data_IF_341952213248
#
_entry.id   IF_341952213248
#
_cell.length_a   1.000
_cell.length_b   1.000
_cell.length_c   1.000
_cell.angle_alpha   90.00
_cell.angle_beta   90.00
_cell.angle_gamma   90.00
#
_symmetry.space_group_name_H-M   'P 1'
#
loop_
_entity.id
_entity.type
_entity.pdbx_description
1 polymer ?
#
# COMPACT_ATOMS: atom_id res chain seq x y z
N UNK A 1 1.96 -1.94 -5.10
CA UNK A 1 0.25 -2.46 -4.76
C UNK A 1 -0.04 -2.21 -6.58
N UNK A 2 -0.99 -3.48 -6.61
CA UNK A 2 -1.92 -3.68 -8.00
C UNK A 2 -3.05 -3.26 -7.89
N UNK A 3 -3.99 -2.22 -8.19
CA UNK A 3 -5.36 -2.07 -8.37
C UNK A 3 -5.89 -2.42 -9.47
N UNK A 4 -6.95 -3.49 -9.29
CA UNK A 4 -7.48 -4.46 -10.30
C UNK A 4 -9.51 -4.44 -9.79
N UNK A 5 -9.94 -4.56 -11.02
CA UNK A 5 -11.24 -4.67 -10.86
C UNK A 5 -11.85 -5.95 -11.20
N UNK A 6 -12.57 -6.31 -9.81
CA UNK A 6 -12.98 -7.71 -9.37
C UNK A 6 -13.87 -8.00 -10.43
N UNK A 7 -15.26 -7.28 -10.66
CA UNK A 7 -15.77 -7.65 -11.70
C UNK A 7 -15.78 -8.42 -13.26
N UNK A 8 -14.15 -7.39 -13.88
CA UNK A 8 -13.98 -7.48 -14.80
C UNK A 8 -12.82 -8.32 -15.13
N UNK A 9 -12.27 -8.88 -13.97
CA UNK A 9 -11.68 -10.29 -13.96
C UNK A 9 -12.71 -11.56 -14.18
N UNK A 10 -13.45 -11.46 -13.72
CA UNK A 10 -14.35 -12.78 -12.88
C UNK A 10 -15.04 -12.36 -14.83
N UNK A 11 -15.51 -11.48 -15.10
CA UNK A 11 -15.97 -11.48 -17.05
C UNK A 11 -15.01 -11.99 -17.87
N UNK A 12 -13.72 -11.90 -17.39
CA UNK A 12 -11.89 -12.47 -18.33
C UNK A 12 -11.90 -11.56 -19.23
N UNK A 13 -12.49 -10.25 -18.97
CA UNK A 13 -11.59 -8.94 -19.58
C UNK A 13 -10.25 -8.79 -19.18
N UNK A 14 -9.61 -8.10 -20.31
CA UNK A 14 -7.76 -8.45 -20.13
C UNK A 14 -7.26 -6.81 -19.80
N UNK A 15 -8.35 -6.00 -19.60
CA UNK A 15 -8.14 -4.67 -19.07
C UNK A 15 -8.65 -4.49 -17.47
N UNK A 16 -8.31 -5.84 -16.81
CA UNK A 16 -9.11 -6.21 -14.96
C UNK A 16 -7.97 -5.42 -14.38
N UNK A 17 -6.55 -5.10 -15.06
CA UNK A 17 -5.40 -4.27 -14.29
C UNK A 17 -5.64 -3.24 -14.41
N UNK A 18 -5.97 -2.19 -13.17
CA UNK A 18 -6.65 -0.65 -13.38
C UNK A 18 -5.34 0.21 -13.27
N UNK A 19 -4.53 -0.26 -12.73
CA UNK A 19 -3.64 0.47 -11.77
C UNK A 19 -2.25 -0.04 -11.62
N UNK A 20 -1.25 0.31 -11.01
CA UNK A 20 0.21 -0.73 -10.50
C UNK A 20 0.93 0.80 -10.26
N UNK A 21 1.50 0.41 -8.69
CA UNK A 21 2.03 1.72 -7.87
C UNK A 21 3.26 0.67 -6.88
N UNK A 22 4.23 1.16 -7.47
CA UNK A 22 5.96 0.74 -6.89
C UNK A 22 5.91 1.48 -4.89
N UNK A 23 6.30 0.52 -4.45
CA UNK A 23 6.26 0.78 -2.80
C UNK A 23 7.50 0.13 -2.30
N UNK A 24 8.02 0.80 -1.18
CA UNK A 24 8.86 0.58 -1.16
C UNK A 24 9.84 0.58 0.68
N UNK A 25 10.00 -1.05 0.76
CA UNK A 25 9.93 -2.22 -0.11
C UNK A 25 9.77 -3.53 0.68
N UNK A 26 9.36 -4.16 -0.21
CA UNK A 26 9.01 -6.12 0.21
C UNK A 26 7.69 -5.81 1.13
N UNK A 27 6.42 -5.12 0.43
CA UNK A 27 5.13 -4.92 1.49
C UNK A 27 4.78 -6.32 1.67
N UNK A 28 4.17 -6.47 2.83
CA UNK A 28 3.30 -7.42 3.65
C UNK A 28 1.96 -6.73 3.28
N UNK A 29 1.07 -6.87 4.00
CA UNK A 29 -0.16 -6.34 4.62
C UNK A 29 -0.61 -4.80 3.94
N UNK A 30 -2.03 -5.04 3.37
CA UNK A 30 -2.12 -3.52 2.77
C UNK A 30 -3.56 -3.20 3.85
N UNK A 31 -4.03 -1.79 4.33
CA UNK A 31 -4.95 -1.71 4.91
C UNK A 31 -5.50 -0.59 4.15
N UNK A 32 -7.09 -0.78 3.86
CA UNK A 32 -7.65 0.20 3.43
C UNK A 32 -8.82 0.69 4.32
N UNK A 33 -8.54 2.22 4.22
CA UNK A 33 -9.51 3.15 5.80
C UNK A 33 -11.34 2.45 5.24
N UNK A 34 -11.56 2.31 6.57
CA UNK A 34 -12.77 1.22 6.81
C UNK A 34 -13.07 0.52 5.95
N UNK A 35 -12.06 -0.57 5.11
CA UNK A 35 -11.81 -1.59 4.63
C UNK A 35 -12.43 -3.00 5.12
N UNK A 36 -12.39 -3.21 6.16
CA UNK A 36 -13.07 -4.28 7.07
C UNK A 36 -14.05 -3.85 7.31
N UNK A 37 -15.33 -2.85 6.93
CA UNK A 37 -16.58 -2.61 7.46
C UNK A 37 -17.15 -2.31 6.46
N UNK A 38 -18.62 -2.26 6.70
CA UNK A 38 -19.96 -2.44 5.88
C UNK A 38 -19.77 -0.71 4.88
N UNK A 39 -18.61 0.30 5.12
CA UNK A 39 -18.82 1.53 5.09
C UNK A 39 -17.29 1.73 4.72
N UNK A 40 -16.44 1.21 3.20
CA UNK A 40 -15.59 1.64 3.24
C UNK A 40 -15.50 2.93 2.54
N UNK A 41 -14.26 3.76 2.93
CA UNK A 41 -14.22 5.17 2.48
C UNK A 41 -13.81 5.69 1.44
N UNK A 42 -12.73 4.11 0.24
CA UNK A 42 -12.68 4.33 -0.45
C UNK A 42 -11.43 5.22 -0.97
N UNK A 43 -10.80 6.44 -0.19
CA UNK A 43 -10.22 7.49 0.11
C UNK A 43 -8.59 7.18 0.18
N UNK A 44 -7.83 5.78 1.23
CA UNK A 44 -6.34 5.47 1.29
C UNK A 44 -6.25 4.04 1.34
N UNK A 45 -5.57 4.02 1.56
CA UNK A 45 -4.66 2.59 1.66
C UNK A 45 -3.36 3.10 2.11
N UNK A 46 -2.81 2.43 3.30
CA UNK A 46 -2.16 2.08 4.05
C UNK A 46 -1.14 0.92 3.57
N UNK A 47 0.11 0.68 2.62
CA UNK A 47 1.13 -0.18 2.76
C UNK A 47 2.21 -0.40 3.93
N UNK A 48 2.08 -1.80 4.00
CA UNK A 48 2.98 -1.97 5.48
C UNK A 48 4.26 -2.76 4.70
N UNK A 49 5.42 -1.83 4.52
CA UNK A 49 6.40 -2.74 3.56
C UNK A 49 7.56 -3.14 4.92
N UNK A 50 8.03 -4.08 4.30
CA UNK A 50 9.30 -4.91 5.46
C UNK A 50 10.47 -4.79 5.65
N UNK A 51 10.95 -3.88 4.36
CA UNK A 51 12.18 -2.97 4.01
C UNK A 51 12.19 -2.14 4.10
N UNK A 52 12.75 -0.74 4.99
CA UNK A 52 13.01 0.61 4.09
C UNK A 52 14.18 0.74 3.63
N UNK A 53 15.12 0.02 3.49
CA UNK A 53 16.47 -0.04 2.88
C UNK A 53 17.52 1.59 2.75
N UNK A 54 17.10 2.12 1.71
CA UNK A 54 17.47 3.56 1.18
C UNK A 54 16.42 4.83 1.33
N UNK A 55 15.36 4.20 1.99
CA UNK A 55 14.13 5.63 2.05
C UNK A 55 14.76 6.61 3.14
N UNK A 56 15.59 6.02 3.94
CA UNK A 56 15.68 7.11 5.57
C UNK A 56 17.43 6.89 5.75
N UNK A 57 17.35 8.08 6.46
CA UNK A 57 19.13 8.40 6.84
C UNK A 57 19.31 6.46 7.80
N UNK A 58 20.41 6.63 7.64
CA UNK A 58 21.02 5.31 8.02
C UNK A 58 20.87 5.51 10.09
N UNK A 59 20.42 4.51 10.65
CA UNK A 59 20.53 4.71 12.42
C UNK A 59 21.04 3.32 12.96
N UNK A 60 21.64 2.44 12.19
CA UNK A 60 23.07 1.69 12.33
C UNK A 60 22.71 0.18 11.18
N UNK A 61 22.57 -1.15 11.83
CA UNK A 61 22.77 -2.01 11.24
C UNK A 61 20.71 -2.72 11.37
N UNK A 62 20.09 -1.93 11.82
CA UNK A 62 18.93 -2.56 12.60
C UNK A 62 17.90 -1.29 12.11
N UNK A 63 17.61 -1.04 10.76
CA UNK A 63 17.32 0.02 10.17
C UNK A 63 15.32 -0.37 10.29
N UNK A 64 14.63 0.93 10.81
CA UNK A 64 12.82 0.58 10.46
C UNK A 64 12.45 -0.07 9.76
N UNK A 65 11.01 -0.37 9.76
CA UNK A 65 10.52 -0.70 8.57
C UNK A 65 9.68 0.34 8.02
N UNK A 66 9.07 0.73 6.96
CA UNK A 66 8.59 1.72 6.28
C UNK A 66 7.14 1.49 5.84
N UNK A 67 6.13 2.08 6.29
CA UNK A 67 5.26 2.33 5.78
C UNK A 67 4.67 3.85 4.72
N UNK A 68 4.21 3.80 3.47
CA UNK A 68 3.69 4.45 2.57
C UNK A 68 2.27 4.52 2.50
N UNK A 69 1.24 5.76 3.04
CA UNK A 69 0.46 6.36 2.61
C UNK A 69 0.05 6.64 0.87
N UNK A 70 -1.27 5.85 0.42
CA UNK A 70 -1.22 5.77 -0.95
C UNK A 70 -3.18 6.24 -0.75
N UNK A 71 -3.04 7.53 -1.47
CA UNK A 71 -4.51 7.99 -2.00
C UNK A 71 -5.09 7.27 -3.24
N UNK A 72 -5.81 6.91 -3.04
CA UNK A 72 -6.70 5.71 -3.52
C UNK A 72 -8.62 6.24 -3.98
N UNK A 73 -8.81 7.55 -4.29
CA UNK A 73 -10.09 7.96 -4.31
C UNK A 73 -10.19 8.62 -5.90
N UNK A 74 -9.13 8.68 -6.56
CA UNK A 74 -9.21 8.89 -8.17
C UNK A 74 -9.20 7.86 -9.10
N UNK A 75 -8.95 7.83 -10.19
CA UNK A 75 -8.21 6.86 -11.15
C UNK A 75 -6.89 6.21 -11.13
N UNK A 76 -6.00 7.10 -10.46
CA UNK A 76 -4.62 6.59 -11.02
C UNK A 76 -4.53 6.80 -9.00
N UNK A 77 -3.70 5.73 -8.25
CA UNK A 77 -3.11 6.04 -7.08
C UNK A 77 -1.87 6.43 -6.93
N UNK A 78 -1.83 7.18 -6.18
CA UNK A 78 -0.89 8.27 -5.65
C UNK A 78 0.04 8.43 -4.44
N UNK A 79 1.25 8.15 -4.20
CA UNK A 79 1.87 8.26 -3.26
C UNK A 79 1.87 9.78 -2.88
N UNK A 80 1.26 9.39 -0.91
CA UNK A 80 0.96 10.73 -0.40
C UNK A 80 2.16 10.91 0.97
N UNK A 81 2.97 9.79 1.13
CA UNK A 81 3.73 9.84 2.05
C UNK A 81 3.90 8.56 2.40
N UNK A 82 5.75 8.73 2.80
CA UNK A 82 6.12 7.47 3.67
C UNK A 82 6.66 8.18 5.12
N UNK A 83 6.97 6.94 5.91
CA UNK A 83 7.67 6.98 7.10
C UNK A 83 8.14 5.69 8.10
N UNK A 84 9.09 6.02 8.56
CA UNK A 84 9.66 4.63 9.85
C UNK A 84 8.75 4.65 10.45
N UNK A 85 8.33 2.98 10.55
CA UNK A 85 8.04 3.01 12.34
C UNK A 85 8.71 1.90 12.77
N UNK A 86 8.73 1.44 14.25
CA UNK A 86 9.53 0.35 14.77
C UNK A 86 8.26 -0.60 15.82
N UNK A 87 8.97 -1.87 15.71
CA UNK A 87 9.69 -2.49 14.94
C UNK A 87 7.98 -3.26 14.20
N UNK A 88 8.57 -3.70 13.50
CA UNK A 88 7.42 -4.23 12.25
C UNK A 88 5.80 -4.61 12.75
N UNK A 89 5.06 -3.25 12.37
CA UNK A 89 3.32 -4.05 12.35
C UNK A 89 3.45 -4.61 11.34
N UNK A 90 2.52 -5.58 11.68
CA UNK A 90 1.99 -6.86 10.70
C UNK A 90 0.56 -6.55 10.08
N UNK A 91 0.06 -5.54 10.77
CA UNK A 91 -1.58 -5.27 10.30
C UNK A 91 -1.94 -4.39 11.01
N UNK A 92 -2.81 -3.59 10.57
CA UNK A 92 -3.54 -1.84 10.98
C UNK A 92 -5.02 -1.55 11.23
#
# INVERSE_FOLDING_TARGET
VVKWNVDKAVAGADDYIVDRINVHYNIGHLQASGGETMKPTGDFLLALNKLSKDQYLPVGPDMPEAQELIEISGEKMRMLAAFPTPPEPHDA
#
